data_IF_619949220015
#
_entry.id   IF_619949220015
#
_cell.length_a   1.000
_cell.length_b   1.000
_cell.length_c   1.000
_cell.angle_alpha   90.00
_cell.angle_beta   90.00
_cell.angle_gamma   90.00
#
_symmetry.space_group_name_H-M   'P 1'
#
loop_
_entity.id
_entity.type
_entity.pdbx_description
1 polymer ?
#
# COMPACT_ATOMS: atom_id res chain seq x y z
N UNK A 1 27.44 -11.18 7.33
CA UNK A 1 25.78 -10.65 7.33
C UNK A 1 25.03 -10.76 5.83
N UNK A 2 24.15 -11.72 6.00
CA UNK A 2 23.47 -12.16 4.98
C UNK A 2 22.47 -11.02 4.83
N UNK A 3 22.42 -10.24 3.63
CA UNK A 3 21.35 -9.44 3.64
C UNK A 3 19.82 -9.74 3.20
N UNK A 4 18.97 -9.49 4.54
CA UNK A 4 17.52 -9.17 4.64
C UNK A 4 16.82 -9.49 3.67
N UNK A 5 15.66 -10.44 3.24
CA UNK A 5 15.12 -10.67 2.30
C UNK A 5 13.78 -10.20 2.90
N UNK A 6 12.65 -9.48 2.02
CA UNK A 6 11.64 -9.41 2.74
C UNK A 6 10.41 -9.98 1.29
N UNK A 7 8.97 -10.64 1.58
CA UNK A 7 8.27 -10.64 0.60
C UNK A 7 7.49 -8.82 -0.06
N UNK A 8 7.54 -8.67 -1.28
CA UNK A 8 7.44 -7.10 -1.77
C UNK A 8 6.12 -7.32 -2.50
N UNK A 9 4.96 -6.50 -2.04
CA UNK A 9 3.60 -6.49 -2.67
C UNK A 9 3.43 -5.14 -3.04
N UNK A 10 2.90 -4.78 -4.35
CA UNK A 10 2.59 -3.94 -5.08
C UNK A 10 0.94 -3.76 -4.66
N UNK A 11 0.44 -2.69 -3.70
CA UNK A 11 -0.79 -2.26 -2.96
C UNK A 11 -1.41 -1.68 -4.03
N UNK A 12 -2.62 -1.65 -4.32
CA UNK A 12 -3.18 -1.04 -5.10
C UNK A 12 -4.41 0.08 -3.98
N UNK A 13 -4.72 0.90 -3.91
CA UNK A 13 -5.48 1.70 -3.36
C UNK A 13 -6.51 3.01 -3.94
N UNK A 14 -8.17 3.01 -3.51
CA UNK A 14 -8.56 3.66 -3.89
C UNK A 14 -9.05 4.60 -2.91
N UNK A 15 -9.20 5.96 -3.28
CA UNK A 15 -10.25 7.01 -2.39
C UNK A 15 -11.18 7.78 -3.01
N UNK A 16 -12.14 8.60 -2.68
CA UNK A 16 -12.80 9.75 -2.45
C UNK A 16 -11.93 11.40 -2.09
N UNK A 17 -11.51 11.79 -3.14
CA UNK A 17 -10.88 13.40 -2.46
C UNK A 17 -12.04 14.39 -1.83
N UNK A 18 -12.62 14.41 -0.87
CA UNK A 18 -13.52 15.52 -0.47
C UNK A 18 -12.90 17.05 -1.00
N UNK A 19 -12.15 17.19 -1.01
CA UNK A 19 -11.74 19.08 -1.57
C UNK A 19 -11.71 18.76 -3.06
N UNK A 20 -11.43 16.99 -3.98
CA UNK A 20 -11.51 17.57 -5.32
C UNK A 20 -12.67 16.58 -5.94
N UNK A 21 -13.90 17.67 -5.84
CA UNK A 21 -15.33 17.59 -6.65
C UNK A 21 -15.62 16.47 -6.57
N UNK A 22 -15.24 15.51 -5.48
CA UNK A 22 -16.04 13.96 -6.12
C UNK A 22 -15.35 12.84 -6.60
N UNK A 23 -13.90 13.46 -7.19
CA UNK A 23 -13.08 12.51 -7.85
C UNK A 23 -12.57 11.40 -6.97
N UNK A 24 -12.73 10.17 -7.89
CA UNK A 24 -12.39 9.18 -7.04
C UNK A 24 -10.45 9.28 -7.85
N UNK A 25 -10.11 9.01 -6.81
CA UNK A 25 -8.18 9.10 -7.21
C UNK A 25 -7.85 7.70 -6.46
N UNK A 26 -6.80 7.44 -7.18
CA UNK A 26 -5.76 6.07 -7.63
C UNK A 26 -4.35 6.13 -7.34
N UNK A 27 -3.84 5.40 -6.06
CA UNK A 27 -2.19 5.10 -6.43
C UNK A 27 -2.15 3.55 -6.30
N UNK A 28 -0.80 3.55 -5.95
CA UNK A 28 -0.33 1.99 -5.47
C UNK A 28 1.11 2.78 -4.70
N UNK A 29 1.17 2.01 -3.84
CA UNK A 29 2.61 1.66 -3.06
C UNK A 29 3.49 0.22 -3.06
N UNK A 30 4.59 0.25 -2.77
CA UNK A 30 5.21 -0.62 -2.67
C UNK A 30 5.75 -0.93 -1.40
N UNK A 31 4.78 -2.22 -0.82
CA UNK A 31 5.26 -2.68 0.37
C UNK A 31 6.01 -3.79 1.06
N UNK A 32 7.18 -3.80 1.40
CA UNK A 32 7.96 -5.09 1.91
C UNK A 32 7.40 -5.57 3.10
N UNK A 33 7.15 -6.90 3.60
CA UNK A 33 6.58 -7.37 4.41
C UNK A 33 7.95 -8.38 4.76
N UNK A 34 8.14 -8.67 6.40
CA UNK A 34 8.60 -9.80 6.69
C UNK A 34 8.22 -11.50 6.97
N UNK A 35 6.97 -11.20 6.47
CA UNK A 35 6.14 -12.40 6.50
C UNK A 35 5.22 -12.18 5.92
N UNK A 36 5.42 -13.62 4.57
CA UNK A 36 3.95 -13.72 4.00
C UNK A 36 2.98 -13.36 4.06
N UNK A 37 2.11 -13.17 3.37
CA UNK A 37 1.13 -12.19 3.61
C UNK A 37 -0.27 -13.47 2.96
N UNK A 38 -1.00 -14.35 4.24
CA UNK A 38 -2.01 -15.25 3.96
C UNK A 38 -2.85 -14.28 2.62
N UNK A 39 -4.29 -15.39 2.19
CA UNK A 39 -5.30 -14.86 2.04
C UNK A 39 -5.75 -13.92 2.86
N UNK A 40 -6.27 -12.77 2.50
CA UNK A 40 -6.70 -11.47 3.01
C UNK A 40 -8.04 -11.28 3.97
N UNK A 41 -7.98 -11.77 5.28
CA UNK A 41 -8.92 -10.81 5.85
C UNK A 41 -9.25 -10.06 5.43
N UNK A 42 -10.97 -9.35 6.12
CA UNK A 42 -11.43 -7.99 6.55
C UNK A 42 -10.42 -6.96 7.60
N UNK A 43 -9.96 -7.85 8.58
CA UNK A 43 -8.95 -6.98 9.20
C UNK A 43 -8.18 -6.62 8.67
N UNK A 44 -6.88 -7.70 8.29
CA UNK A 44 -6.00 -6.93 7.22
C UNK A 44 -6.34 -6.30 6.40
N UNK A 45 -6.63 -5.99 5.24
CA UNK A 45 -7.54 -5.24 4.70
C UNK A 45 -7.66 -3.83 5.19
N UNK A 46 -8.23 -3.84 6.79
CA UNK A 46 -8.11 -2.47 7.41
C UNK A 46 -7.07 -2.10 7.59
N UNK A 47 -5.79 -2.93 8.55
CA UNK A 47 -4.41 -2.40 8.58
C UNK A 47 -4.03 -2.01 7.07
N UNK A 48 -4.15 -2.37 6.02
CA UNK A 48 -3.35 -2.15 5.00
C UNK A 48 -4.26 -0.68 4.51
N UNK A 49 -5.21 -0.59 4.65
CA UNK A 49 -5.91 0.51 4.12
C UNK A 49 -5.07 1.91 5.51
N UNK A 50 -5.20 1.91 6.87
CA UNK A 50 -4.23 2.52 7.58
C UNK A 50 -2.78 3.10 6.72
N UNK A 51 -1.81 1.86 6.50
CA UNK A 51 -1.18 2.19 5.83
C UNK A 51 -0.94 2.91 4.33
N UNK A 52 -1.80 2.89 3.80
CA UNK A 52 -2.42 3.65 2.28
C UNK A 52 -2.85 5.35 2.98
N UNK A 53 -3.63 5.40 4.11
CA UNK A 53 -3.40 6.82 4.78
C UNK A 53 -2.16 7.29 5.18
N UNK A 54 -1.66 6.43 5.78
CA UNK A 54 -0.04 7.30 6.64
C UNK A 54 0.72 8.26 4.98
N UNK A 55 0.71 6.99 3.49
CA UNK A 55 1.22 7.45 2.75
C UNK A 55 1.05 8.91 2.32
N UNK A 56 -0.49 8.79 2.20
CA UNK A 56 -1.19 10.00 1.81
C UNK A 56 -0.67 11.58 2.45
N UNK A 57 -0.78 11.46 3.93
CA UNK A 57 -0.27 11.91 4.75
C UNK A 57 1.05 12.78 4.26
N UNK A 58 1.71 11.82 4.09
CA UNK A 58 3.21 12.04 3.95
C UNK A 58 3.54 13.00 2.57
N UNK A 59 3.07 12.40 1.40
CA UNK A 59 3.14 11.95 0.23
C UNK A 59 2.50 12.74 -0.76
N UNK A 60 1.26 13.64 -0.14
CA UNK A 60 0.33 14.28 -0.99
C UNK A 60 -0.51 15.08 0.23
N UNK A 61 -0.50 15.92 0.93
CA UNK A 61 -0.58 16.77 2.30
C UNK A 61 -2.05 17.61 1.61
N UNK A 62 -2.16 17.78 0.03
CA UNK A 62 -3.32 17.93 -0.33
C UNK A 62 -4.86 17.15 -0.34
N UNK A 63 -4.38 15.79 -0.40
CA UNK A 63 -5.54 15.24 -0.51
C UNK A 63 -6.09 15.05 0.96
N UNK A 64 -7.78 15.14 0.78
CA UNK A 64 -8.70 14.71 2.23
C UNK A 64 -9.61 13.50 1.75
N UNK A 65 -8.98 12.32 2.57
CA UNK A 65 -9.37 11.24 1.66
C UNK A 65 -10.49 10.63 2.29
N UNK A 66 -11.26 10.09 1.49
CA UNK A 66 -12.75 9.69 2.11
C UNK A 66 -12.43 8.13 1.60
N UNK A 67 -13.23 7.52 2.35
CA UNK A 67 -13.84 5.67 2.18
C UNK A 67 -12.17 5.50 1.23
N UNK A 68 -11.57 5.54 1.85
CA UNK A 68 -9.63 4.82 1.30
C UNK A 68 -10.02 3.51 1.59
N UNK A 69 -9.76 2.64 0.47
CA UNK A 69 -9.72 0.86 0.60
C UNK A 69 -8.34 0.49 -0.58
N UNK A 70 -8.14 -0.64 -0.17
CA UNK A 70 -7.30 -1.37 -0.76
C UNK A 70 -7.88 -2.39 -1.92
N UNK A 71 -8.05 -1.86 -3.27
CA UNK A 71 -8.30 -2.49 -4.40
C UNK A 71 -7.61 -3.68 -5.08
N UNK A 72 -6.43 -3.70 -4.67
CA UNK A 72 -5.50 -4.87 -4.94
C UNK A 72 -4.44 -5.29 -4.48
N UNK A 73 -3.90 -6.10 -4.30
CA UNK A 73 -2.96 -6.80 -4.01
C UNK A 73 -2.41 -7.61 -4.19
N UNK A 74 -0.84 -7.45 -5.02
CA UNK A 74 -0.04 -8.15 -6.01
C UNK A 74 0.86 -8.41 -5.25
N UNK A 75 1.30 -9.54 -5.27
CA UNK A 75 3.17 -10.30 -4.53
C UNK A 75 4.31 -10.33 -6.09
N UNK A 76 5.04 -9.53 -5.64
CA UNK A 76 6.06 -9.51 -6.40
C UNK A 76 7.25 -10.50 -5.67
N UNK A 77 7.23 -11.17 -4.93
CA UNK A 77 8.16 -12.62 -5.07
C UNK A 77 9.01 -11.85 -3.06
N UNK A 78 9.96 -12.83 -3.60
CA UNK A 78 10.64 -12.46 -2.22
C UNK A 78 12.67 -11.56 -2.64
N UNK A 79 12.52 -11.00 -2.28
CA UNK A 79 14.33 -10.60 -2.17
C UNK A 79 14.38 -9.37 -1.36
N UNK A 80 16.06 -9.19 -1.47
CA UNK A 80 16.76 -8.18 -1.15
C UNK A 80 16.06 -6.57 -0.93
N UNK A 81 16.37 -5.54 -0.31
CA UNK A 81 15.72 -4.21 -1.13
C UNK A 81 16.75 -4.15 -2.10
N UNK A 82 17.90 -4.49 -2.12
CA UNK A 82 18.68 -3.87 -3.51
C UNK A 82 18.32 -4.54 -4.31
N UNK A 83 17.89 -5.62 -4.49
CA UNK A 83 17.17 -6.50 -5.60
C UNK A 83 15.89 -6.32 -6.02
N UNK A 84 15.14 -5.26 -5.30
CA UNK A 84 14.16 -4.77 -5.81
C UNK A 84 14.21 -3.53 -6.47
N UNK A 85 15.44 -2.36 -5.91
CA UNK A 85 15.93 -1.09 -6.60
C UNK A 85 16.68 -1.37 -7.35
N UNK A 86 17.56 -2.02 -8.15
CA UNK A 86 18.25 -2.83 -9.30
C UNK A 86 17.38 -2.12 -10.54
#
# INVERSE_FOLDING_TARGET
>A
MSEQKYHWYLIGYTFNDKNGSGNTRNFSIQLPLETFLPPVSQSKLNELGVIGLEWIRKNDSSADPENLFTLSICYLGEMTTKEFHA
#
